data_IF_809612871211
#
_entry.id   IF_809612871211
#
_cell.length_a   1.000
_cell.length_b   1.000
_cell.length_c   1.000
_cell.angle_alpha   90.00
_cell.angle_beta   90.00
_cell.angle_gamma   90.00
#
_symmetry.space_group_name_H-M   'P 1'
#
loop_
_entity.id
_entity.type
_entity.pdbx_description
1 polymer ?
#
# COMPACT_ATOMS: atom_id res chain seq x y z
N UNK A 1 -64.00 13.70 37.51
CA UNK A 1 -64.90 13.12 38.12
C UNK A 1 -65.25 12.62 39.44
N UNK A 2 -66.23 12.93 39.83
CA UNK A 2 -65.96 12.45 41.53
C UNK A 2 -66.64 11.21 42.09
N UNK A 3 -66.22 10.70 43.35
CA UNK A 3 -67.15 10.06 44.15
C UNK A 3 -66.59 9.61 45.61
N UNK A 4 -67.06 10.52 46.43
CA UNK A 4 -66.97 10.61 48.04
C UNK A 4 -67.68 9.32 47.97
N UNK A 5 -67.57 8.80 49.69
CA UNK A 5 -68.57 8.10 50.24
C UNK A 5 -67.47 8.64 52.12
N UNK A 6 -68.49 9.19 52.43
CA UNK A 6 -68.14 9.42 53.97
C UNK A 6 -69.56 8.16 54.59
N UNK A 7 -69.14 7.50 55.76
CA UNK A 7 -70.06 7.77 56.47
C UNK A 7 -69.10 7.15 58.02
N UNK A 8 -69.94 8.36 59.12
CA UNK A 8 -69.50 8.78 60.16
C UNK A 8 -70.69 7.52 61.08
N UNK A 9 -70.25 6.77 61.85
CA UNK A 9 -71.45 7.16 63.69
C UNK A 9 -70.68 6.27 64.65
N UNK A 10 -70.75 7.45 65.52
CA UNK A 10 -70.82 7.14 67.01
C UNK A 10 -71.77 6.75 67.88
N UNK A 11 -71.66 5.65 68.83
CA UNK A 11 -71.88 5.38 70.26
C UNK A 11 -71.40 4.74 70.94
N UNK A 12 -70.79 5.33 71.87
CA UNK A 12 -71.01 5.39 73.45
C UNK A 12 -71.76 4.48 74.04
N UNK A 13 -70.76 4.50 74.94
CA UNK A 13 -71.06 4.48 76.44
C UNK A 13 -70.70 2.53 77.28
N UNK A 14 -69.92 2.82 77.78
CA UNK A 14 -69.51 2.34 79.22
C UNK A 14 -70.27 0.67 79.45
N UNK A 15 -69.39 0.19 79.74
CA UNK A 15 -69.26 -0.81 81.08
C UNK A 15 -67.89 -1.58 81.39
N UNK A 16 -67.85 -0.98 82.90
CA UNK A 16 -66.24 -1.42 83.39
C UNK A 16 -66.62 -2.66 84.32
N UNK A 17 -65.93 -3.36 84.62
CA UNK A 17 -65.81 -4.30 85.87
C UNK A 17 -64.29 -5.05 85.32
N UNK A 18 -63.50 -4.77 86.70
CA UNK A 18 -62.46 -5.43 86.54
C UNK A 18 -62.45 -6.72 87.11
N UNK A 19 -61.58 -7.79 86.17
CA UNK A 19 -61.36 -8.90 86.57
C UNK A 19 -59.61 -8.99 86.09
N UNK A 20 -59.18 -9.41 86.90
CA UNK A 20 -57.25 -10.29 86.94
C UNK A 20 -57.31 -11.29 86.45
N UNK A 21 -55.51 -10.72 85.61
CA UNK A 21 -55.20 -12.11 85.40
C UNK A 21 -55.69 -13.08 84.90
N UNK A 22 -55.00 -13.05 83.80
CA UNK A 22 -54.01 -14.35 83.08
C UNK A 22 -53.53 -14.30 81.68
N UNK A 23 -51.86 -14.02 82.01
CA UNK A 23 -51.16 -13.95 80.74
C UNK A 23 -51.12 -15.23 80.42
N UNK A 24 -52.28 -15.42 79.32
CA UNK A 24 -51.70 -16.95 78.27
C UNK A 24 -50.22 -16.28 77.54
N UNK A 25 -48.95 -17.36 78.34
CA UNK A 25 -48.04 -17.67 77.37
C UNK A 25 -48.32 -17.93 76.31
N UNK A 26 -48.33 -17.76 74.93
CA UNK A 26 -48.38 -18.40 73.82
C UNK A 26 -47.06 -18.61 73.48
N UNK A 27 -46.71 -18.95 74.09
CA UNK A 27 -44.60 -19.76 73.55
C UNK A 27 -44.67 -21.28 72.60
N UNK A 28 -46.01 -22.18 72.44
CA UNK A 28 -45.57 -23.29 72.13
C UNK A 28 -45.85 -22.75 70.62
N UNK A 29 -45.10 -22.84 69.66
CA UNK A 29 -45.31 -23.49 68.59
C UNK A 29 -46.42 -24.53 67.96
N UNK A 30 -47.25 -24.52 67.69
CA UNK A 30 -47.68 -25.87 67.65
C UNK A 30 -46.71 -27.05 66.91
N UNK A 31 -46.59 -28.54 67.49
CA UNK A 31 -45.78 -29.61 67.61
C UNK A 31 -45.96 -30.02 65.74
N UNK A 32 -47.15 -29.93 65.16
CA UNK A 32 -47.53 -30.41 64.16
C UNK A 32 -46.60 -29.25 63.18
N UNK A 33 -46.70 -27.70 63.29
CA UNK A 33 -46.28 -26.56 62.43
C UNK A 33 -44.36 -27.05 62.40
N UNK A 34 -43.62 -27.63 63.50
CA UNK A 34 -42.74 -28.36 63.87
C UNK A 34 -41.98 -29.05 63.23
N UNK A 35 -42.68 -30.28 63.55
CA UNK A 35 -43.00 -31.42 62.29
C UNK A 35 -42.75 -31.00 60.87
N UNK A 36 -44.16 -30.10 60.05
CA UNK A 36 -43.62 -30.08 59.17
C UNK A 36 -42.53 -28.90 58.30
N UNK A 37 -42.14 -27.75 59.46
CA UNK A 37 -40.94 -27.06 59.13
C UNK A 37 -39.71 -28.05 58.95
N UNK A 38 -39.15 -29.13 59.78
CA UNK A 38 -38.42 -29.79 59.91
C UNK A 38 -38.52 -30.89 58.58
N UNK A 39 -39.38 -31.48 58.41
CA UNK A 39 -39.67 -32.43 56.96
C UNK A 39 -39.66 -31.36 55.97
N UNK A 40 -39.97 -30.41 55.59
CA UNK A 40 -39.47 -29.36 54.63
C UNK A 40 -38.09 -29.23 54.52
N UNK A 41 -37.45 -28.37 55.65
CA UNK A 41 -36.15 -28.06 56.01
C UNK A 41 -35.26 -29.57 55.51
N UNK A 42 -35.39 -30.79 56.02
CA UNK A 42 -34.69 -31.69 55.43
C UNK A 42 -34.61 -32.46 54.39
N UNK A 43 -36.29 -32.03 53.50
CA UNK A 43 -36.08 -32.39 52.41
C UNK A 43 -35.82 -30.95 51.29
N UNK A 44 -35.34 -29.60 52.10
CA UNK A 44 -34.45 -28.80 51.37
C UNK A 44 -33.08 -29.19 51.07
N UNK A 45 -32.68 -29.73 52.22
CA UNK A 45 -31.15 -30.30 52.73
C UNK A 45 -30.70 -31.29 51.77
N UNK A 46 -31.32 -32.27 51.29
CA UNK A 46 -31.88 -33.46 50.27
C UNK A 46 -31.67 -32.98 49.04
N UNK A 47 -32.55 -31.70 49.07
CA UNK A 47 -32.17 -31.22 46.89
C UNK A 47 -31.15 -30.87 46.63
N UNK A 48 -30.25 -30.09 47.66
CA UNK A 48 -29.04 -29.22 47.73
C UNK A 48 -28.10 -30.13 48.30
N UNK A 49 -27.83 -31.19 48.03
CA UNK A 49 -26.81 -32.06 48.18
C UNK A 49 -25.66 -31.93 47.25
N UNK A 50 -24.64 -32.40 47.35
CA UNK A 50 -23.11 -31.72 46.31
C UNK A 50 -23.36 -32.74 45.17
N UNK A 51 -23.82 -34.42 46.04
CA UNK A 51 -24.02 -35.22 45.30
C UNK A 51 -24.77 -34.82 43.71
N UNK A 52 -25.88 -34.57 44.05
CA UNK A 52 -27.41 -34.64 43.14
C UNK A 52 -27.00 -32.83 42.30
N UNK A 53 -26.51 -32.18 42.52
CA UNK A 53 -25.81 -31.20 41.95
C UNK A 53 -24.88 -31.60 40.64
N UNK A 54 -23.78 -32.25 41.12
CA UNK A 54 -23.14 -33.40 40.46
C UNK A 54 -23.32 -34.12 39.41
N UNK A 55 -23.95 -34.65 40.05
CA UNK A 55 -25.11 -35.84 39.04
C UNK A 55 -26.12 -34.31 37.74
N UNK A 56 -26.39 -33.86 38.30
CA UNK A 56 -27.22 -32.80 37.00
C UNK A 56 -26.57 -32.00 36.35
N UNK A 57 -25.42 -31.45 37.11
CA UNK A 57 -24.07 -31.42 35.83
C UNK A 57 -23.88 -31.62 35.24
N UNK A 58 -23.16 -33.63 35.27
CA UNK A 58 -22.74 -34.49 34.40
C UNK A 58 -23.99 -34.58 33.45
N UNK A 59 -25.17 -34.87 34.02
CA UNK A 59 -26.33 -35.17 32.44
C UNK A 59 -26.37 -34.14 32.00
N UNK A 60 -26.09 -32.54 32.01
CA UNK A 60 -26.28 -31.16 31.30
C UNK A 60 -25.15 -31.33 29.91
N UNK A 61 -23.79 -31.87 30.72
CA UNK A 61 -22.51 -31.93 30.28
C UNK A 61 -22.48 -33.07 28.78
N UNK A 62 -23.10 -33.97 29.55
CA UNK A 62 -23.92 -35.20 28.70
C UNK A 62 -24.92 -35.12 27.36
N UNK A 63 -25.50 -34.06 27.87
CA UNK A 63 -26.52 -34.23 26.84
C UNK A 63 -26.29 -32.97 26.15
N UNK A 64 -25.18 -31.97 26.16
CA UNK A 64 -24.82 -30.63 25.88
C UNK A 64 -23.55 -31.57 24.35
N UNK A 65 -23.02 -32.85 24.89
CA UNK A 65 -21.41 -33.29 24.02
C UNK A 65 -23.05 -34.17 23.22
N UNK A 66 -23.36 -34.86 23.37
CA UNK A 66 -24.32 -35.30 22.22
C UNK A 66 -25.51 -34.23 21.18
N UNK A 67 -25.64 -33.21 22.08
CA UNK A 67 -26.40 -32.22 20.84
C UNK A 67 -25.29 -31.79 20.16
N UNK A 68 -24.22 -31.49 20.53
CA UNK A 68 -23.03 -31.23 19.31
C UNK A 68 -22.34 -32.04 18.42
N UNK A 69 -22.37 -33.22 18.87
CA UNK A 69 -22.60 -34.61 18.06
C UNK A 69 -23.36 -34.91 17.01
N UNK A 70 -24.54 -33.98 17.38
CA UNK A 70 -25.54 -34.72 16.21
C UNK A 70 -25.75 -34.63 14.82
N UNK A 71 -25.95 -35.92 13.94
CA UNK A 71 -25.69 -35.89 13.04
C UNK A 71 -26.24 -34.77 11.78
N UNK A 72 -26.86 -34.18 12.03
CA UNK A 72 -27.52 -33.08 11.34
C UNK A 72 -26.61 -31.69 11.77
N UNK A 73 -26.14 -31.36 12.05
CA UNK A 73 -25.00 -30.46 12.53
C UNK A 73 -23.88 -30.43 11.85
N UNK A 74 -22.80 -32.35 12.08
CA UNK A 74 -22.09 -32.56 11.40
C UNK A 74 -22.35 -32.52 9.99
N UNK A 75 -23.36 -32.95 9.56
CA UNK A 75 -23.78 -32.95 7.72
C UNK A 75 -23.63 -31.17 7.78
N UNK A 76 -23.98 -29.98 8.40
CA UNK A 76 -24.23 -28.90 7.74
C UNK A 76 -22.86 -28.36 7.49
N UNK A 77 -22.05 -28.80 8.89
CA UNK A 77 -20.29 -28.25 9.01
C UNK A 77 -19.87 -28.59 7.80
N UNK A 78 -20.11 -29.89 7.47
CA UNK A 78 -19.27 -30.35 5.74
C UNK A 78 -19.92 -29.70 5.08
N UNK A 79 -21.03 -29.91 5.00
CA UNK A 79 -21.49 -28.50 3.35
C UNK A 79 -20.89 -27.59 3.60
N UNK A 80 -20.92 -26.79 5.11
CA UNK A 80 -20.18 -25.38 4.80
C UNK A 80 -19.21 -25.42 4.87
N UNK A 81 -17.86 -26.00 4.56
CA UNK A 81 -16.70 -26.30 4.53
C UNK A 81 -16.64 -26.89 3.52
N UNK A 82 -17.49 -27.20 2.38
CA UNK A 82 -17.17 -27.88 1.14
C UNK A 82 -17.47 -26.91 0.14
N UNK A 83 -18.79 -25.86 0.72
CA UNK A 83 -18.96 -25.09 0.22
C UNK A 83 -17.93 -23.61 0.07
N UNK A 84 -17.14 -23.35 1.42
CA UNK A 84 -16.04 -22.89 1.86
C UNK A 84 -14.57 -23.12 0.61
N UNK A 85 -14.31 -24.57 0.11
CA UNK A 85 -13.48 -24.96 0.24
C UNK A 85 -13.84 -24.45 -1.73
N UNK A 86 -14.95 -24.99 -2.06
CA UNK A 86 -15.02 -24.17 -3.69
C UNK A 86 -15.02 -23.24 -4.00
N UNK A 87 -15.22 -22.78 -3.46
CA UNK A 87 -15.18 -20.82 -3.23
C UNK A 87 -13.50 -20.07 -3.23
N UNK A 88 -12.76 -21.12 -2.23
CA UNK A 88 -11.39 -21.02 -2.60
C UNK A 88 -10.40 -21.34 -3.63
N UNK A 89 -11.16 -22.61 -3.94
CA UNK A 89 -10.29 -22.93 -5.17
C UNK A 89 -10.75 -22.06 -6.54
N UNK A 90 -12.08 -21.20 -6.44
CA UNK A 90 -12.60 -20.97 -7.32
C UNK A 90 -11.32 -19.12 -7.40
N UNK A 91 -11.76 -18.77 -6.30
CA UNK A 91 -10.71 -17.48 -5.96
C UNK A 91 -8.96 -18.02 -6.14
N UNK A 92 -8.24 -18.91 -6.25
CA UNK A 92 -7.17 -19.50 -6.14
C UNK A 92 -7.08 -19.22 -8.00
N UNK A 93 -8.33 -19.93 -8.87
CA UNK A 93 -8.16 -20.11 -10.04
C UNK A 93 -8.12 -18.65 -10.91
N UNK A 94 -9.07 -17.83 -10.49
CA UNK A 94 -8.97 -16.36 -10.96
C UNK A 94 -7.96 -15.83 -10.51
N UNK A 95 -7.14 -15.77 -9.52
CA UNK A 95 -5.77 -15.08 -9.49
C UNK A 95 -4.60 -15.75 -9.96
N UNK A 96 -4.37 -17.07 -10.60
CA UNK A 96 -3.79 -17.84 -11.00
C UNK A 96 -3.86 -17.40 -13.01
N UNK A 97 -5.31 -17.51 -13.13
CA UNK A 97 -5.60 -16.70 -14.32
C UNK A 97 -5.07 -15.43 -14.51
N UNK A 98 -5.28 -14.38 -13.63
CA UNK A 98 -4.99 -12.95 -13.56
C UNK A 98 -3.39 -13.00 -13.67
N UNK A 99 -2.66 -13.45 -12.56
CA UNK A 99 -1.12 -14.17 -13.05
C UNK A 99 -0.48 -13.91 -14.00
N UNK A 100 -1.46 -15.18 -14.99
CA UNK A 100 -0.59 -15.20 -16.28
C UNK A 100 -1.17 -14.63 -17.13
N UNK A 101 -2.35 -13.55 -17.49
CA UNK A 101 -2.71 -12.41 -18.20
C UNK A 101 -1.12 -11.93 -18.40
N UNK A 102 -1.37 -11.28 -17.19
CA UNK A 102 -0.15 -10.21 -16.62
C UNK A 102 1.08 -10.37 -16.80
N UNK A 103 1.68 -11.83 -17.10
CA UNK A 103 2.68 -11.95 -17.64
C UNK A 103 2.84 -11.94 -18.83
N UNK A 104 1.83 -12.62 -19.34
CA UNK A 104 1.77 -12.66 -20.83
C UNK A 104 1.78 -10.90 -21.57
N UNK A 105 0.76 -10.31 -20.62
CA UNK A 105 0.94 -9.01 -21.44
C UNK A 105 2.33 -8.21 -21.27
N UNK A 106 3.16 -8.19 -20.40
CA UNK A 106 4.09 -7.84 -19.35
C UNK A 106 5.14 -8.45 -20.73
N UNK A 107 5.56 -9.60 -21.01
CA UNK A 107 6.24 -10.46 -22.64
C UNK A 107 5.43 -9.55 -23.00
N UNK A 108 4.56 -9.47 -24.14
CA UNK A 108 3.99 -8.47 -25.21
C UNK A 108 4.76 -7.26 -25.27
N UNK A 109 4.81 -6.39 -24.24
CA UNK A 109 5.33 -5.00 -24.36
C UNK A 109 6.61 -4.75 -24.54
N UNK A 110 7.53 -5.87 -23.32
CA UNK A 110 9.23 -6.05 -23.91
C UNK A 110 9.06 -6.79 -25.43
N UNK A 111 8.42 -7.85 -25.56
CA UNK A 111 8.71 -8.11 -27.11
C UNK A 111 8.58 -7.06 -28.27
N UNK A 112 7.20 -6.10 -28.57
CA UNK A 112 7.23 -5.25 -28.78
C UNK A 112 8.32 -3.75 -28.63
N UNK A 113 8.96 -3.39 -27.53
CA UNK A 113 9.72 -2.78 -27.30
C UNK A 113 11.56 -3.20 -28.45
N UNK A 114 11.37 -3.79 -28.42
CA UNK A 114 12.86 -4.54 -28.60
C UNK A 114 12.75 -4.71 -30.48
N UNK A 115 11.16 -5.36 -30.67
CA UNK A 115 11.55 -4.89 -32.40
C UNK A 115 11.06 -3.82 -32.46
N UNK A 116 10.63 -2.66 -32.19
CA UNK A 116 10.92 -1.29 -32.56
C UNK A 116 12.40 -1.47 -32.49
N UNK A 117 13.08 -1.29 -31.31
CA UNK A 117 14.42 -0.75 -31.50
C UNK A 117 15.68 -1.58 -31.93
N UNK A 118 15.33 -3.29 -32.58
CA UNK A 118 15.80 -3.80 -33.56
C UNK A 118 15.36 -3.06 -34.95
N UNK A 119 14.22 -3.00 -35.14
CA UNK A 119 13.66 -2.09 -36.71
C UNK A 119 14.38 -0.79 -36.75
N UNK A 120 14.90 -0.43 -35.63
CA UNK A 120 15.80 1.12 -35.78
C UNK A 120 16.55 1.01 -35.78
N UNK A 121 17.49 -0.15 -35.05
CA UNK A 121 18.77 -0.07 -35.45
C UNK A 121 19.17 -0.41 -36.83
N UNK A 122 18.23 -1.70 -37.71
CA UNK A 122 17.97 -2.27 -39.08
C UNK A 122 17.97 -0.90 -40.03
N UNK A 123 17.29 0.13 -39.15
CA UNK A 123 16.88 1.49 -40.18
C UNK A 123 17.97 2.08 -40.40
N UNK A 124 18.78 2.51 -39.13
CA UNK A 124 19.76 3.02 -39.38
C UNK A 124 20.85 2.59 -39.84
N UNK A 125 21.19 1.48 -39.57
CA UNK A 125 22.43 0.65 -40.47
C UNK A 125 22.30 0.83 -41.67
N UNK A 126 21.00 0.45 -42.41
CA UNK A 126 20.56 0.82 -43.81
C UNK A 126 20.80 2.12 -43.99
N UNK A 127 20.22 2.67 -43.48
CA UNK A 127 20.46 4.67 -43.63
C UNK A 127 21.90 4.87 -43.83
N UNK A 128 22.86 4.22 -42.96
CA UNK A 128 24.03 4.46 -42.87
C UNK A 128 24.88 3.61 -44.00
N UNK A 129 25.01 2.46 -44.70
CA UNK A 129 25.36 2.07 -45.73
C UNK A 129 24.72 3.00 -47.35
N UNK A 130 23.48 3.10 -46.64
CA UNK A 130 23.32 4.38 -48.65
C UNK A 130 24.05 5.49 -48.37
N UNK A 131 24.18 5.86 -47.10
CA UNK A 131 25.08 7.61 -47.02
C UNK A 131 26.51 7.34 -47.38
N UNK A 132 26.88 6.14 -47.04
CA UNK A 132 28.44 5.52 -47.11
C UNK A 132 28.79 5.20 -48.71
N UNK A 133 27.70 4.33 -48.99
CA UNK A 133 27.82 4.33 -50.62
C UNK A 133 27.74 5.78 -52.05
N UNK A 134 26.63 6.47 -51.19
CA UNK A 134 26.63 7.94 -51.88
C UNK A 134 27.96 8.58 -52.08
N UNK A 135 28.62 8.76 -50.84
CA UNK A 135 30.04 8.97 -50.90
C UNK A 135 30.86 8.28 -51.55
N UNK A 136 31.08 7.35 -51.37
CA UNK A 136 31.82 6.22 -52.51
C UNK A 136 31.65 6.56 -54.02
N UNK A 137 30.41 7.10 -54.54
CA UNK A 137 29.69 7.40 -55.76
C UNK A 137 30.58 8.62 -55.75
N UNK A 138 30.10 10.08 -55.04
CA UNK A 138 30.87 10.92 -55.42
C UNK A 138 32.26 10.56 -55.70
N UNK A 139 33.11 10.23 -54.51
CA UNK A 139 34.56 10.13 -54.34
C UNK A 139 35.10 9.30 -55.94
N UNK A 140 34.47 8.63 -56.74
CA UNK A 140 34.45 7.89 -57.81
C UNK A 140 34.09 8.87 -59.04
N UNK A 141 33.16 9.78 -59.02
CA UNK A 141 32.80 10.58 -59.87
C UNK A 141 33.87 12.27 -59.90
N UNK A 142 34.28 12.28 -58.94
CA UNK A 142 35.17 13.05 -58.72
C UNK A 142 36.90 12.35 -59.39
N UNK A 143 36.76 11.37 -58.80
CA UNK A 143 38.02 10.63 -60.26
C UNK A 143 37.95 10.28 -61.22
N UNK A 144 36.79 9.70 -61.79
CA UNK A 144 36.54 9.90 -63.74
C UNK A 144 36.92 11.33 -63.80
N UNK A 145 36.64 12.37 -63.13
CA UNK A 145 36.61 13.82 -63.82
C UNK A 145 38.07 14.26 -64.27
N UNK A 146 38.85 13.54 -63.08
CA UNK A 146 40.16 13.66 -63.10
C UNK A 146 41.07 13.30 -64.31
N UNK A 147 39.96 12.14 -64.28
CA UNK A 147 40.87 11.50 -65.18
C UNK A 147 40.30 11.61 -66.88
N UNK A 148 40.09 12.99 -66.96
CA UNK A 148 38.64 12.99 -67.80
C UNK A 148 38.09 12.12 -68.81
N UNK A 149 37.75 11.08 -68.03
CA UNK A 149 36.52 10.14 -68.49
C UNK A 149 35.18 10.91 -67.90
N UNK A 150 34.56 11.72 -68.74
CA UNK A 150 33.04 12.29 -68.98
C UNK A 150 31.86 11.26 -68.76
N UNK A 151 32.07 10.65 -69.79
CA UNK A 151 30.97 9.59 -69.94
C UNK A 151 31.13 8.80 -68.49
N UNK A 152 31.70 8.17 -67.88
CA UNK A 152 32.05 7.54 -67.12
C UNK A 152 31.60 8.25 -65.71
N UNK A 153 31.97 9.62 -65.57
CA UNK A 153 31.65 10.02 -64.72
C UNK A 153 29.74 10.22 -64.54
N UNK A 154 29.14 10.58 -65.82
CA UNK A 154 27.76 11.05 -66.08
C UNK A 154 27.08 9.86 -65.67
N UNK A 155 27.79 8.50 -65.66
CA UNK A 155 26.97 7.18 -65.40
C UNK A 155 27.05 7.12 -63.86
N UNK A 156 28.13 7.10 -63.44
CA UNK A 156 28.04 7.39 -61.82
C UNK A 156 27.43 8.28 -61.00
N UNK A 157 27.32 9.85 -61.66
CA UNK A 157 26.52 10.94 -61.10
C UNK A 157 25.04 10.64 -61.01
N UNK A 158 24.39 9.83 -62.32
CA UNK A 158 22.86 9.38 -62.79
C UNK A 158 22.70 8.48 -61.59
N UNK A 159 23.48 7.27 -61.13
CA UNK A 159 23.35 6.27 -60.10
C UNK A 159 23.15 7.01 -58.84
N UNK A 160 24.39 8.04 -58.64
CA UNK A 160 23.91 8.36 -57.45
C UNK A 160 22.86 9.25 -56.90
N UNK A 161 22.61 10.23 -57.81
CA UNK A 161 20.80 10.62 -57.97
C UNK A 161 19.84 10.14 -57.67
N UNK A 162 19.94 9.00 -58.54
CA UNK A 162 19.39 7.51 -58.28
C UNK A 162 19.11 7.14 -56.80
N UNK A 163 20.51 7.28 -55.62
CA UNK A 163 20.21 6.71 -54.71
C UNK A 163 19.68 7.89 -53.30
N UNK A 164 20.21 8.98 -54.11
CA UNK A 164 19.75 10.27 -53.29
C UNK A 164 18.14 10.37 -53.69
N UNK A 165 17.44 9.41 -54.27
CA UNK A 165 15.74 9.54 -54.64
C UNK A 165 15.77 11.22 -55.26
N UNK A 166 16.64 11.54 -55.78
CA UNK A 166 16.67 13.05 -56.36
C UNK A 166 16.37 12.67 -58.24
N UNK A 167 14.82 12.72 -58.16
CA UNK A 167 14.06 12.07 -59.62
C UNK A 167 14.97 12.85 -60.78
N UNK A 168 15.31 12.36 -61.63
CA UNK A 168 16.25 13.09 -62.90
C UNK A 168 15.65 14.21 -63.53
N UNK A 169 16.34 15.09 -63.75
CA UNK A 169 15.67 16.57 -64.48
C UNK A 169 15.78 16.02 -65.47
N UNK A 170 14.80 15.58 -66.18
CA UNK A 170 15.06 14.85 -67.66
C UNK A 170 13.93 13.99 -67.73
N UNK A 171 12.62 13.54 -67.51
CA UNK A 171 12.14 12.66 -68.46
C UNK A 171 10.48 12.77 -67.72
N UNK A 172 9.92 14.06 -67.96
CA UNK A 172 8.51 14.51 -68.20
C UNK A 172 8.06 13.31 -68.65
N UNK A 173 6.58 12.82 -68.17
CA UNK A 173 5.71 12.07 -69.11
C UNK A 173 6.04 10.31 -68.78
N UNK A 174 5.41 9.66 -68.05
CA UNK A 174 4.26 8.62 -68.33
C UNK A 174 3.70 8.11 -66.85
N UNK A 175 2.68 8.12 -66.37
CA UNK A 175 1.78 8.08 -65.53
C UNK A 175 1.27 6.49 -66.31
N UNK A 176 1.63 5.47 -65.53
CA UNK A 176 1.09 3.86 -65.46
C UNK A 176 0.67 3.13 -63.91
N UNK A 177 -0.29 2.79 -63.88
CA UNK A 177 -0.54 1.55 -62.71
C UNK A 177 0.04 0.66 -63.45
N UNK A 178 -0.62 -0.11 -62.28
CA UNK A 178 -0.12 -1.71 -62.01
C UNK A 178 1.15 -1.72 -61.39
N UNK A 179 1.69 -3.00 -60.57
CA UNK A 179 0.76 -4.71 -60.17
C UNK A 179 1.58 -5.10 -58.93
N UNK A 180 0.83 -5.91 -58.46
CA UNK A 180 0.54 -6.29 -57.21
C UNK A 180 2.26 -7.31 -57.30
N UNK A 181 2.46 -7.69 -55.59
CA UNK A 181 2.52 -8.83 -55.15
C UNK A 181 4.29 -9.61 -55.94
N UNK A 182 5.20 -10.03 -54.66
CA UNK A 182 4.54 -10.90 -53.98
C UNK A 182 6.01 -11.62 -52.20
N UNK A 183 5.31 -12.11 -51.31
CA UNK A 183 6.21 -12.46 -49.68
C UNK A 183 7.33 -12.48 -50.05
N UNK A 184 8.05 -12.15 -49.08
CA UNK A 184 9.51 -12.29 -48.61
C UNK A 184 9.76 -13.41 -48.12
N UNK A 185 11.03 -14.44 -48.32
CA UNK A 185 11.17 -15.91 -47.59
C UNK A 185 11.93 -15.45 -46.29
N UNK A 186 11.51 -16.30 -45.27
CA UNK A 186 12.44 -15.88 -44.52
C UNK A 186 13.92 -16.07 -44.47
N UNK A 187 14.76 -15.98 -43.78
CA UNK A 187 16.29 -15.66 -43.84
C UNK A 187 17.42 -15.39 -42.60
N UNK A 188 17.65 -16.45 -41.75
CA UNK A 188 18.47 -16.93 -41.23
C UNK A 188 18.96 -15.40 -40.07
N UNK A 189 18.70 -16.70 -39.29
CA UNK A 189 19.94 -15.95 -37.39
C UNK A 189 21.50 -15.74 -37.78
N UNK A 190 21.64 -14.27 -37.65
CA UNK A 190 22.88 -14.27 -37.65
C UNK A 190 23.73 -14.07 -36.09
N UNK A 191 25.00 -14.94 -35.56
CA UNK A 191 25.44 -14.78 -34.54
C UNK A 191 25.43 -13.16 -33.80
N UNK A 192 25.67 -13.30 -32.32
CA UNK A 192 25.71 -12.31 -31.43
C UNK A 192 27.41 -11.68 -31.09
N UNK A 193 27.79 -10.29 -31.69
CA UNK A 193 28.89 -10.02 -31.00
C UNK A 193 29.29 -9.85 -29.79
N UNK A 194 30.44 -10.37 -29.67
CA UNK A 194 30.86 -10.79 -28.07
C UNK A 194 31.78 -8.95 -27.51
N UNK A 195 31.60 -8.86 -26.25
CA UNK A 195 32.13 -8.06 -25.09
C UNK A 195 33.01 -7.35 -25.57
N UNK A 196 32.85 -6.20 -24.87
CA UNK A 196 33.83 -4.54 -24.95
C UNK A 196 34.38 -5.21 -23.45
N UNK A 197 35.80 -4.38 -23.03
CA UNK A 197 36.44 -4.62 -22.44
C UNK A 197 36.44 -3.54 -20.70
N UNK A 198 36.71 -4.27 -19.56
CA UNK A 198 37.38 -3.80 -18.36
C UNK A 198 36.90 -2.29 -17.73
N UNK A 199 36.34 -2.42 -16.38
CA UNK A 199 36.72 -1.28 -16.06
C UNK A 199 37.86 -1.15 -15.29
N UNK A 200 38.26 0.34 -15.03
CA UNK A 200 39.26 0.79 -14.40
C UNK A 200 39.18 0.68 -12.53
N UNK A 201 39.73 -0.29 -12.18
CA UNK A 201 40.31 0.14 -10.71
C UNK A 201 40.26 1.43 -10.27
N UNK A 202 39.68 2.01 -9.15
CA UNK A 202 40.27 2.95 -8.09
C UNK A 202 41.32 2.73 -7.17
N UNK A 203 41.93 2.94 -6.84
CA UNK A 203 43.09 2.59 -5.55
C UNK A 203 42.66 3.48 -4.69
N UNK A 204 42.33 2.95 -3.54
CA UNK A 204 42.59 3.51 -2.09
C UNK A 204 44.01 3.21 -1.58
N UNK A 205 44.42 4.63 -0.97
CA UNK A 205 45.34 5.03 0.27
C UNK A 205 45.75 6.81 -0.05
N UNK A 206 46.10 7.09 0.89
CA UNK A 206 46.15 7.63 1.91
C UNK A 206 46.16 8.57 2.71
N UNK A 207 46.08 8.54 4.28
CA UNK A 207 46.31 10.06 4.88
C UNK A 207 46.78 10.74 4.77
N UNK A 208 46.61 11.80 5.37
CA UNK A 208 47.04 13.15 5.94
C UNK A 208 46.75 13.47 7.17
N UNK A 209 47.19 12.99 8.33
CA UNK A 209 46.53 14.01 9.89
C UNK A 209 47.58 15.09 9.69
N UNK A 210 46.89 16.00 10.44
CA UNK A 210 46.92 17.84 11.01
C UNK A 210 46.24 17.82 12.38
N UNK A 211 46.30 17.79 13.63
CA UNK A 211 46.21 18.23 14.81
C UNK A 211 46.23 19.19 15.28
N UNK A 212 44.94 19.94 15.35
CA UNK A 212 44.73 21.45 15.75
C UNK A 212 43.66 21.44 16.63
N UNK A 213 44.51 21.79 17.84
CA UNK A 213 43.97 22.38 19.05
C UNK A 213 42.73 22.41 19.35
N UNK A 214 42.36 21.30 20.60
CA UNK A 214 41.20 21.77 21.31
C UNK A 214 40.94 23.27 22.05
N UNK A 215 39.76 24.08 21.62
CA UNK A 215 39.07 25.09 22.43
C UNK A 215 37.96 23.71 23.77
N UNK A 216 38.09 24.32 24.19
CA UNK A 216 36.97 23.27 25.73
C UNK A 216 35.16 24.10 24.82
N UNK A 217 35.27 23.03 23.88
CA UNK A 217 33.84 22.80 23.38
C UNK A 217 32.79 22.10 24.55
N UNK A 218 31.82 23.02 25.14
CA UNK A 218 30.76 22.75 26.59
C UNK A 218 29.73 21.42 25.33
N UNK A 219 30.43 20.32 25.86
CA UNK A 219 29.83 18.95 25.13
C UNK A 219 28.52 19.56 25.99
N UNK A 220 27.50 20.11 25.42
CA UNK A 220 26.38 19.86 26.15
C UNK A 220 25.90 18.31 25.53
N UNK A 221 25.65 17.31 26.28
CA UNK A 221 24.84 16.20 26.37
C UNK A 221 23.67 16.70 24.82
N UNK A 222 24.08 15.78 23.89
CA UNK A 222 23.57 16.09 22.75
C UNK A 222 22.42 15.47 23.40
N UNK A 223 20.62 16.40 23.64
CA UNK A 223 19.51 15.80 24.00
C UNK A 223 19.32 14.84 23.22
N UNK A 224 18.91 13.55 23.47
CA UNK A 224 18.56 12.74 23.04
C UNK A 224 16.81 13.07 21.86
N UNK A 225 17.21 11.88 20.89
CA UNK A 225 16.29 12.86 19.92
C UNK A 225 14.66 12.53 20.20
N UNK A 226 13.52 13.37 20.33
CA UNK A 226 12.61 13.28 20.44
C UNK A 226 12.03 12.49 19.04
N UNK A 227 11.15 11.36 19.25
CA UNK A 227 10.47 11.16 17.82
C UNK A 227 8.99 10.61 17.72
N UNK A 228 8.26 11.77 17.29
CA UNK A 228 6.71 11.94 16.74
C UNK A 228 6.33 11.04 15.44
N UNK A 229 5.90 9.62 15.57
CA UNK A 229 5.67 8.91 14.49
C UNK A 229 4.51 7.94 14.13
N UNK A 230 3.77 7.84 13.01
CA UNK A 230 2.82 8.03 12.55
C UNK A 230 2.35 6.77 11.77
N UNK A 231 2.47 5.45 11.78
CA UNK A 231 2.59 4.87 11.02
C UNK A 231 1.20 4.41 10.26
N UNK A 232 0.02 4.90 10.35
CA UNK A 232 -1.05 4.46 9.44
C UNK A 232 -1.23 5.04 7.86
N UNK A 233 -1.46 3.54 7.57
CA UNK A 233 -1.27 3.98 6.05
C UNK A 233 -2.43 4.84 5.42
N UNK A 234 -1.68 5.69 4.82
CA UNK A 234 -2.75 6.67 3.51
C UNK A 234 -2.27 6.59 2.02
N UNK A 235 -2.62 7.39 1.54
CA UNK A 235 -3.21 7.63 0.30
C UNK A 235 -3.51 8.93 -0.32
N UNK A 236 -2.11 9.32 -1.18
CA UNK A 236 -2.32 10.64 -1.70
C UNK A 236 -2.99 10.68 -3.55
N UNK A 237 -4.17 11.38 -4.07
CA UNK A 237 -4.22 11.01 -5.42
C UNK A 237 -5.18 10.01 -6.15
N UNK A 238 -5.72 9.02 -5.15
CA UNK A 238 -6.70 8.52 -5.63
C UNK A 238 -8.16 9.57 -5.71
N UNK A 239 -8.22 9.21 -7.07
CA UNK A 239 -9.71 9.89 -7.36
C UNK A 239 -10.90 9.51 -6.16
N UNK A 240 -11.23 10.65 -5.45
CA UNK A 240 -12.18 10.89 -4.30
C UNK A 240 -11.49 11.09 -2.96
N UNK A 241 -11.05 12.09 -2.90
CA UNK A 241 -10.30 13.16 -1.33
C UNK A 241 -10.53 11.97 -0.36
N UNK A 242 -9.42 11.33 -0.53
CA UNK A 242 -8.70 10.38 0.39
C UNK A 242 -8.68 10.86 1.75
N UNK A 243 -9.05 10.61 2.71
CA UNK A 243 -9.74 11.72 3.90
C UNK A 243 -8.15 10.95 4.98
N UNK A 244 -6.89 10.40 4.24
CA UNK A 244 -5.96 9.90 5.25
C UNK A 244 -4.45 10.14 4.61
N UNK A 245 -4.58 11.51 3.90
CA UNK A 245 -3.38 12.29 3.33
C UNK A 245 -3.23 13.18 4.46
N UNK A 246 -3.71 13.12 5.75
CA UNK A 246 -3.84 14.19 6.37
C UNK A 246 -3.04 13.38 7.51
N UNK A 247 -1.57 13.91 8.57
CA UNK A 247 -1.17 13.35 9.63
C UNK A 247 -0.76 14.15 10.51
N UNK A 248 -1.32 13.73 12.08
CA UNK A 248 -1.43 14.75 13.32
C UNK A 248 -0.40 14.30 14.04
N UNK A 249 0.17 15.62 14.63
CA UNK A 249 1.58 15.41 15.79
C UNK A 249 0.86 16.31 16.69
N UNK A 250 1.63 16.18 17.65
CA UNK A 250 1.39 16.45 19.13
C UNK A 250 2.69 16.94 19.67
N UNK A 251 3.72 17.70 19.19
CA UNK A 251 4.55 18.32 19.55
C UNK A 251 4.74 18.92 21.32
N UNK A 252 5.28 18.08 22.07
CA UNK A 252 5.29 18.63 23.42
C UNK A 252 6.85 19.20 24.09
N UNK A 253 7.47 18.67 23.03
CA UNK A 253 8.77 19.17 23.32
C UNK A 253 9.36 19.51 21.96
N UNK A 254 10.56 20.49 21.74
CA UNK A 254 11.15 20.73 20.60
C UNK A 254 12.05 21.45 20.44
N UNK A 255 13.44 21.01 19.93
CA UNK A 255 14.67 21.19 20.12
C UNK A 255 14.89 22.49 19.24
N UNK A 256 16.56 22.38 18.93
CA UNK A 256 16.98 23.84 18.20
C UNK A 256 16.91 22.72 16.78
N UNK A 257 16.84 21.47 16.45
CA UNK A 257 16.64 20.82 15.33
C UNK A 257 15.45 19.72 15.15
N UNK A 258 15.07 19.70 13.69
CA UNK A 258 13.77 18.93 13.48
C UNK A 258 14.28 18.92 12.48
N UNK A 259 13.50 17.82 12.15
CA UNK A 259 13.52 16.87 10.43
C UNK A 259 12.03 16.14 10.60
N UNK A 260 11.55 16.06 9.25
CA UNK A 260 10.14 15.22 8.75
C UNK A 260 11.09 14.45 8.19
N UNK A 261 10.24 12.94 8.07
CA UNK A 261 10.76 11.96 7.36
C UNK A 261 9.37 11.57 6.90
N UNK A 262 9.18 10.81 5.58
CA UNK A 262 7.82 9.79 5.32
C UNK A 262 8.80 8.84 4.54
N UNK A 263 7.64 7.76 4.70
CA UNK A 263 8.12 6.54 3.60
C UNK A 263 7.04 6.13 2.55
N UNK A 264 7.30 6.77 1.24
CA UNK A 264 6.45 6.47 0.13
C UNK A 264 6.43 6.27 -0.32
N UNK A 265 5.52 5.56 -1.74
CA UNK A 265 5.62 4.83 -2.83
C UNK A 265 4.67 5.00 -4.07
N UNK A 266 5.23 4.92 -4.91
CA UNK A 266 4.56 5.70 -5.78
C UNK A 266 4.98 4.16 -7.12
N UNK A 267 4.12 3.18 -7.72
CA UNK A 267 4.85 2.76 -8.61
C UNK A 267 5.24 3.02 -9.42
N UNK A 268 6.55 2.48 -9.68
CA UNK A 268 7.59 2.65 -10.56
C UNK A 268 7.85 3.26 -11.99
N UNK A 269 7.05 2.77 -12.76
CA UNK A 269 6.13 3.55 -13.76
C UNK A 269 5.62 4.30 -13.64
N UNK A 270 4.78 5.16 -13.21
CA UNK A 270 4.27 6.82 -12.73
C UNK A 270 4.61 7.86 -12.49
N UNK A 271 4.35 8.71 -13.42
CA UNK A 271 5.08 10.40 -13.11
C UNK A 271 3.54 10.82 -12.33
N UNK A 272 4.41 10.53 -11.06
CA UNK A 272 2.85 10.89 -10.12
C UNK A 272 3.76 11.76 -8.93
N UNK A 273 3.64 13.11 -9.39
CA UNK A 273 3.90 14.36 -8.20
C UNK A 273 2.98 15.05 -7.15
N UNK A 274 3.60 15.20 -6.17
CA UNK A 274 2.99 16.17 -5.02
C UNK A 274 3.86 17.14 -4.31
N UNK A 275 2.89 17.64 -3.16
CA UNK A 275 3.63 18.62 -2.10
C UNK A 275 3.39 18.00 -1.37
N UNK A 276 4.23 18.39 0.04
CA UNK A 276 4.17 18.13 1.15
C UNK A 276 4.08 19.51 2.22
N UNK A 277 3.12 19.55 2.86
CA UNK A 277 2.51 20.49 3.86
C UNK A 277 2.98 20.57 5.36
N UNK A 278 3.78 21.42 5.80
CA UNK A 278 3.52 21.33 7.40
C UNK A 278 2.16 22.56 7.72
N UNK A 279 1.47 22.56 8.58
CA UNK A 279 0.19 23.26 9.00
C UNK A 279 1.11 23.38 10.33
N UNK A 280 1.31 24.35 10.68
CA UNK A 280 1.55 24.79 12.66
C UNK A 280 0.66 24.93 13.19
N UNK A 281 0.54 25.24 14.53
CA UNK A 281 -0.39 25.34 15.79
C UNK A 281 -0.51 26.59 15.36
N UNK A 282 -0.80 27.41 14.43
CA UNK A 282 -0.97 28.52 14.46
C UNK A 282 -1.65 29.00 12.66
N UNK A 283 -2.31 27.51 12.41
CA UNK A 283 -2.46 27.18 11.31
C UNK A 283 -2.23 27.60 10.20
N UNK A 284 -0.89 28.27 10.12
CA UNK A 284 -0.39 28.58 8.97
C UNK A 284 0.52 27.23 8.18
N UNK A 285 0.24 27.12 7.06
CA UNK A 285 0.64 26.05 6.07
C UNK A 285 1.92 26.46 5.32
N UNK A 286 2.47 25.66 4.93
CA UNK A 286 3.95 25.61 4.85
C UNK A 286 4.16 24.46 3.67
N UNK A 287 4.38 25.03 2.41
CA UNK A 287 5.46 23.91 2.04
C UNK A 287 6.74 23.39 2.43
N UNK A 288 6.71 22.21 2.62
CA UNK A 288 8.07 21.68 3.34
C UNK A 288 8.81 20.91 1.99
N UNK A 289 8.42 20.14 1.47
CA UNK A 289 9.17 19.70 0.45
C UNK A 289 8.31 19.23 -0.86
N UNK A 290 8.79 18.28 -1.91
CA UNK A 290 8.14 17.80 -2.75
C UNK A 290 8.05 16.09 -3.23
N UNK A 291 7.29 15.28 -3.59
CA UNK A 291 7.43 14.18 -4.20
C UNK A 291 7.58 14.07 -5.57
N UNK A 292 8.25 12.92 -6.25
CA UNK A 292 8.67 12.98 -7.80
C UNK A 292 8.92 11.16 -7.59
N UNK A 293 8.88 10.50 -8.84
CA UNK A 293 9.12 9.49 -9.08
C UNK A 293 10.32 8.64 -8.50
N UNK A 294 11.35 9.45 -9.19
CA UNK A 294 12.81 9.24 -8.92
C UNK A 294 13.15 9.60 -7.22
N UNK A 295 12.51 10.16 -6.45
CA UNK A 295 12.59 10.00 -4.85
C UNK A 295 11.96 8.89 -4.28
N UNK A 296 11.20 7.89 -5.39
CA UNK A 296 10.04 7.28 -4.38
C UNK A 296 10.93 5.80 -4.84
N UNK A 297 11.89 5.23 -3.94
CA UNK A 297 12.80 4.20 -4.46
C UNK A 297 12.17 3.05 -3.76
N UNK A 298 12.05 2.10 -3.96
CA UNK A 298 11.51 0.99 -3.43
C UNK A 298 13.37 0.10 -2.77
N UNK A 299 13.42 -0.05 -1.45
CA UNK A 299 14.55 -0.53 -1.44
C UNK A 299 14.51 -2.27 -1.80
N UNK A 300 13.33 -3.12 -1.85
CA UNK A 300 12.90 -4.25 -2.18
C UNK A 300 12.69 -4.50 -3.37
N UNK A 301 13.16 -5.32 -4.22
CA UNK A 301 12.85 -5.71 -5.42
C UNK A 301 11.32 -6.52 -5.71
N UNK A 302 11.44 -7.43 -4.72
CA UNK A 302 9.81 -8.43 -4.78
C UNK A 302 8.71 -7.60 -4.54
N UNK A 303 8.39 -6.40 -4.41
CA UNK A 303 7.38 -5.52 -3.99
C UNK A 303 7.53 -4.62 -2.62
N UNK A 304 6.30 -3.71 -2.34
CA UNK A 304 6.61 -2.83 -1.23
C UNK A 304 5.48 -3.10 -0.29
N UNK A 305 5.79 -3.57 0.78
CA UNK A 305 4.71 -4.31 1.93
C UNK A 305 4.68 -3.33 3.04
N UNK A 306 5.68 -2.51 3.37
CA UNK A 306 6.13 -1.47 4.60
C UNK A 306 6.13 -0.67 4.07
N UNK A 307 6.84 0.21 5.28
CA UNK A 307 7.93 1.48 5.38
C UNK A 307 9.17 1.15 5.49
N UNK A 308 9.72 -0.19 5.83
CA UNK A 308 11.25 -0.73 4.97
C UNK A 308 11.64 -1.40 4.04
N UNK A 309 10.35 -1.29 3.31
CA UNK A 309 10.74 -1.50 1.89
C UNK A 309 10.86 -0.37 0.82
N UNK A 310 10.86 0.88 1.87
CA UNK A 310 10.70 2.50 0.94
C UNK A 310 11.68 3.20 1.46
N UNK A 311 12.58 3.70 0.44
CA UNK A 311 13.68 4.98 1.03
C UNK A 311 13.08 6.31 1.59
N UNK A 312 13.06 6.59 2.79
CA UNK A 312 12.49 7.62 3.81
C UNK A 312 13.03 9.00 2.86
N UNK A 313 12.21 9.78 2.59
CA UNK A 313 12.35 11.06 1.98
C UNK A 313 12.50 12.09 3.70
N UNK A 314 13.29 13.01 3.43
CA UNK A 314 13.75 13.64 4.51
C UNK A 314 14.01 15.00 4.22
N UNK A 315 13.60 16.12 4.78
CA UNK A 315 13.51 17.12 4.77
C UNK A 315 13.53 18.09 6.58
N UNK A 316 14.71 19.04 6.00
CA UNK A 316 14.53 20.31 7.33
C UNK A 316 13.33 20.85 7.41
N UNK A 317 12.81 20.79 8.74
CA UNK A 317 11.82 21.70 9.32
C UNK A 317 12.16 22.61 10.88
N UNK A 318 13.67 22.84 10.82
CA UNK A 318 14.00 23.50 12.08
C UNK A 318 13.41 24.76 12.26
N UNK A 319 13.41 25.56 11.54
CA UNK A 319 12.20 27.01 11.45
C UNK A 319 10.90 27.14 11.25
N UNK A 320 9.96 25.95 11.32
CA UNK A 320 8.81 25.52 11.66
C UNK A 320 8.56 25.36 12.50
N UNK A 321 9.21 24.16 13.00
CA UNK A 321 8.95 23.32 14.23
C UNK A 321 9.72 24.47 15.66
N UNK A 322 8.92 25.26 16.15
CA UNK A 322 9.64 26.17 17.00
C UNK A 322 8.45 26.91 18.67
N UNK A 323 7.20 25.57 18.17
CA UNK A 323 6.54 25.61 19.03
C UNK A 323 6.06 24.32 19.72
N UNK A 324 5.48 24.38 21.27
CA UNK A 324 4.34 23.41 21.05
C UNK A 324 2.99 23.48 20.37
N UNK A 325 2.77 22.09 20.38
CA UNK A 325 1.09 22.28 19.74
C UNK A 325 1.30 21.33 19.06
N UNK A 326 -0.04 21.18 18.31
CA UNK A 326 -0.94 20.62 17.13
C UNK A 326 0.10 20.74 15.97
N UNK A 327 0.41 19.75 15.08
CA UNK A 327 1.21 20.32 14.01
C UNK A 327 0.47 19.16 12.95
N UNK A 328 0.23 19.60 11.77
CA UNK A 328 -0.52 18.61 10.76
C UNK A 328 0.46 18.29 9.18
N UNK A 329 0.50 17.19 9.11
CA UNK A 329 1.09 17.07 7.99
C UNK A 329 0.47 16.69 6.46
N UNK A 330 0.81 17.32 5.36
CA UNK A 330 -0.64 16.80 4.74
C UNK A 330 0.15 16.44 3.38
N UNK A 331 -0.41 15.67 2.79
CA UNK A 331 0.34 15.11 1.18
C UNK A 331 -0.96 15.82 0.14
N UNK A 332 -0.39 16.52 -0.67
CA UNK A 332 -1.57 17.33 -1.93
C UNK A 332 -0.77 16.64 -3.42
N UNK A 333 -1.58 15.61 -3.65
CA UNK A 333 -1.24 15.57 -5.02
C UNK A 333 -1.43 16.45 -6.56
N UNK A 334 -0.71 16.32 -7.16
CA UNK A 334 -0.84 17.39 -8.06
C UNK A 334 -0.95 16.75 -9.51
N UNK A 335 -0.30 15.57 -10.16
CA UNK A 335 -0.24 15.41 -11.55
C UNK A 335 0.22 13.93 -11.22
N UNK A 336 -0.25 12.82 -12.13
CA UNK A 336 0.07 11.78 -12.43
C UNK A 336 -0.91 11.01 -12.86
N UNK A 337 -0.98 9.44 -12.57
CA UNK A 337 -1.72 8.36 -13.17
C UNK A 337 -2.10 7.81 -12.14
N UNK A 338 -1.03 7.59 -10.96
CA UNK A 338 -1.25 6.42 -9.61
C UNK A 338 -1.23 7.78 -8.35
N UNK A 339 -1.50 7.07 -7.19
CA UNK A 339 -1.44 7.50 -5.91
C UNK A 339 -0.38 7.04 -5.28
N UNK A 340 -0.10 8.18 -4.35
CA UNK A 340 1.13 7.89 -3.34
C UNK A 340 0.66 7.14 -2.54
N UNK A 341 1.50 5.67 -2.03
CA UNK A 341 0.85 5.26 -1.09
C UNK A 341 2.06 5.14 0.15
N UNK A 342 1.42 6.10 0.94
CA UNK A 342 2.42 6.19 2.70
C UNK A 342 2.22 5.49 3.45
N UNK A 343 3.33 4.93 3.92
CA UNK A 343 3.74 3.50 4.91
C UNK A 343 4.01 4.11 6.08
N UNK A 344 4.46 5.18 6.24
CA UNK A 344 4.99 5.89 7.82
C UNK A 344 5.55 7.78 7.53
N UNK A 345 4.96 8.23 8.54
CA UNK A 345 6.09 9.51 8.67
C UNK A 345 5.89 9.91 10.01
N UNK A 346 7.38 10.66 10.33
CA UNK A 346 7.69 11.24 11.39
C UNK A 346 8.61 12.74 11.38
N UNK A 347 7.95 13.10 12.50
CA UNK A 347 8.67 14.04 13.10
C UNK A 347 9.82 14.24 14.21
N UNK A 348 10.82 14.58 13.64
CA UNK A 348 11.96 13.91 15.25
C UNK A 348 12.70 15.25 15.11
N UNK A 349 13.27 15.60 16.38
CA UNK A 349 13.70 17.15 16.90
C UNK A 349 14.20 16.56 18.15
N UNK A 350 15.23 17.72 17.86
CA UNK A 350 16.47 17.60 19.24
C UNK A 350 17.55 18.64 19.45
#
# INVERSE_FOLDING_TARGET
>A
MSKKFFFLCSFLFCLTAPLQANVLTIDREPAELTAMRSAYEQQMKDVATPEKMAELKSEYESSKKESLQAPVLTKQIASLENARDLEIRKIEQRYNARINALRKEALAKVERKYQTLFDSYKNKNARQIKNQYIMDLKTLEDKLIRQNNLAGALVVQTERNKMMGLSSPGTGAAKTAEKKAPARPAAAVAPAPKASPAAPKARSAGKAKTEKVTAPTRQASAAKPLIYANDSKGIAGSGNNVKNNVYSFAIEQFGEHAWLSFNGYGRETNNSYGEVYLVTPSGQRHQVTSWSPDQLQATNFYGVNGADDVRPIKTDISSLVNSKGAYKVEFLYRDGNEPLNIYHVEIKTW
#
